data_IF_473925105506
#
_entry.id   IF_473925105506
#
_cell.length_a   1.000
_cell.length_b   1.000
_cell.length_c   1.000
_cell.angle_alpha   90.00
_cell.angle_beta   90.00
_cell.angle_gamma   90.00
#
_symmetry.space_group_name_H-M   'P 1'
#
loop_
_entity.id
_entity.type
_entity.pdbx_description
1 polymer ?
#
# COMPACT_ATOMS: atom_id res chain seq x y z
N UNK A 1 -5.61 -4.48 -37.64
CA UNK A 1 -4.69 -5.54 -37.45
C UNK A 1 -5.32 -6.53 -36.81
N UNK A 2 -5.88 -7.56 -37.32
CA UNK A 2 -6.43 -9.25 -36.60
C UNK A 2 -5.86 -9.60 -35.22
N UNK A 3 -6.11 -9.91 -34.70
CA UNK A 3 -5.11 -10.50 -33.62
C UNK A 3 -5.23 -12.18 -34.11
N UNK A 4 -4.16 -12.60 -33.93
CA UNK A 4 -4.20 -14.37 -34.09
C UNK A 4 -4.62 -14.71 -32.94
N UNK A 5 -5.74 -16.29 -33.16
CA UNK A 5 -6.30 -17.19 -31.77
C UNK A 5 -5.10 -16.83 -30.85
N UNK A 6 -4.48 -17.29 -31.10
CA UNK A 6 -3.15 -17.56 -29.39
C UNK A 6 -3.26 -16.43 -29.12
N UNK A 7 -3.07 -15.19 -29.45
CA UNK A 7 -2.75 -13.84 -28.83
C UNK A 7 -3.80 -13.33 -27.79
N UNK A 8 -5.56 -13.67 -28.56
CA UNK A 8 -6.46 -13.95 -28.26
C UNK A 8 -6.13 -14.44 -26.53
N UNK A 9 -6.08 -16.04 -26.68
CA UNK A 9 -6.04 -16.54 -25.80
C UNK A 9 -5.11 -16.07 -24.85
N UNK A 10 -3.85 -15.97 -24.95
CA UNK A 10 -2.52 -15.25 -24.26
C UNK A 10 -3.36 -14.00 -23.45
N UNK A 11 -4.07 -12.97 -24.17
CA UNK A 11 -4.44 -12.25 -23.17
C UNK A 11 -5.57 -12.37 -22.33
N UNK A 12 -6.60 -13.08 -22.71
CA UNK A 12 -7.40 -13.95 -21.68
C UNK A 12 -6.83 -14.94 -20.29
N UNK A 13 -5.89 -15.38 -20.70
CA UNK A 13 -5.17 -15.76 -19.51
C UNK A 13 -4.34 -15.08 -18.58
N UNK A 14 -4.40 -13.70 -19.24
CA UNK A 14 -3.52 -12.53 -18.40
C UNK A 14 -5.05 -12.15 -17.56
N UNK A 15 -6.65 -12.28 -17.12
CA UNK A 15 -7.54 -11.90 -17.45
C UNK A 15 -7.32 -12.00 -15.32
N UNK A 16 -6.93 -12.98 -15.13
CA UNK A 16 -6.57 -13.52 -13.72
C UNK A 16 -5.92 -12.51 -12.82
N UNK A 17 -4.75 -12.04 -13.16
CA UNK A 17 -3.67 -11.03 -12.92
C UNK A 17 -4.84 -9.48 -12.55
N UNK A 18 -5.84 -9.32 -13.08
CA UNK A 18 -6.78 -8.48 -12.90
C UNK A 18 -7.84 -8.75 -11.91
N UNK A 19 -8.33 -9.79 -11.57
CA UNK A 19 -9.32 -10.04 -10.82
C UNK A 19 -8.65 -10.45 -9.68
N UNK A 20 -7.19 -10.99 -9.45
CA UNK A 20 -6.79 -10.86 -8.39
C UNK A 20 -6.07 -9.63 -7.43
N UNK A 21 -6.15 -8.66 -8.38
CA UNK A 21 -5.63 -7.33 -7.89
C UNK A 21 -7.11 -6.45 -7.29
N UNK A 22 -8.31 -6.90 -8.44
CA UNK A 22 -9.46 -6.21 -7.68
C UNK A 22 -9.67 -6.94 -6.43
N UNK A 23 -9.75 -8.35 -5.81
CA UNK A 23 -9.92 -8.86 -4.94
C UNK A 23 -8.94 -8.36 -4.29
N UNK A 24 -7.93 -7.80 -4.04
CA UNK A 24 -6.92 -7.17 -2.92
C UNK A 24 -8.23 -6.13 -2.62
N UNK A 25 -8.43 -4.63 -3.64
CA UNK A 25 -8.56 -3.99 -3.82
C UNK A 25 -9.88 -4.05 -3.03
N UNK A 26 -10.47 -4.87 -2.90
CA UNK A 26 -11.83 -5.03 -2.47
C UNK A 26 -11.84 -5.17 -0.86
N UNK A 27 -10.94 -6.42 -0.91
CA UNK A 27 -11.12 -6.90 0.89
C UNK A 27 -9.75 -6.28 1.44
N UNK A 28 -8.70 -5.91 1.21
CA UNK A 28 -7.65 -5.35 2.09
C UNK A 28 -7.72 -3.72 2.18
N UNK A 29 -7.57 -2.78 1.11
CA UNK A 29 -8.39 -1.70 0.92
C UNK A 29 -9.46 -1.19 1.39
N UNK A 30 -10.06 -2.19 1.32
CA UNK A 30 -11.93 -1.51 1.68
C UNK A 30 -12.60 -0.86 0.36
N UNK A 31 -12.05 -0.90 -0.49
CA UNK A 31 -12.76 -0.16 -1.56
C UNK A 31 -14.19 0.19 -1.98
N UNK A 32 -15.36 -1.43 -1.39
CA UNK A 32 -16.42 -1.02 -1.32
C UNK A 32 -17.18 0.08 -0.14
N UNK A 33 -17.55 1.09 -0.36
CA UNK A 33 -18.65 1.85 0.41
C UNK A 33 -19.54 1.65 1.42
N UNK A 34 -19.39 0.44 2.01
CA UNK A 34 -20.26 0.44 2.56
C UNK A 34 -21.03 1.38 3.47
N UNK A 35 -20.06 2.32 4.21
CA UNK A 35 -20.62 2.89 5.42
C UNK A 35 -20.61 4.53 4.93
N UNK A 36 -20.77 4.87 3.34
CA UNK A 36 -20.70 6.31 3.31
C UNK A 36 -22.00 6.65 1.91
N UNK A 37 -22.70 7.78 2.76
CA UNK A 37 -23.93 7.48 1.93
C UNK A 37 -24.03 8.95 0.99
N UNK A 38 -23.03 10.30 1.37
CA UNK A 38 -22.72 11.16 0.61
C UNK A 38 -22.25 10.87 -0.62
N UNK A 39 -22.71 11.75 -1.89
CA UNK A 39 -21.86 11.38 -3.10
C UNK A 39 -20.22 11.67 -3.06
N UNK A 40 -19.36 12.73 -2.24
CA UNK A 40 -18.43 13.49 -2.56
C UNK A 40 -17.64 12.54 -1.41
N UNK A 41 -18.36 11.83 -0.27
CA UNK A 41 -17.55 11.14 1.06
C UNK A 41 -17.20 9.95 0.07
N UNK A 42 -18.24 9.23 -1.11
CA UNK A 42 -17.40 8.11 -1.56
C UNK A 42 -16.76 8.31 -2.99
N UNK A 43 -16.89 9.18 -3.29
CA UNK A 43 -15.82 9.51 -4.34
C UNK A 43 -14.15 9.64 -3.79
N UNK A 44 -14.09 10.40 -2.41
CA UNK A 44 -12.98 10.57 -1.80
C UNK A 44 -12.72 9.72 -0.97
N UNK A 45 -13.59 8.68 -0.80
CA UNK A 45 -13.35 7.05 -0.29
C UNK A 45 -12.14 6.30 -1.29
N UNK A 46 -12.62 6.18 -2.48
CA UNK A 46 -12.74 5.53 -3.80
C UNK A 46 -11.09 6.13 -4.04
N UNK A 47 -11.39 7.32 -4.06
CA UNK A 47 -10.00 7.71 -4.99
C UNK A 47 -8.75 7.86 -3.52
N UNK A 48 -9.12 7.78 -2.51
CA UNK A 48 -8.00 7.50 -1.20
C UNK A 48 -7.57 6.17 -1.20
N UNK A 49 -8.45 4.95 -1.51
CA UNK A 49 -8.15 3.50 -1.61
C UNK A 49 -7.36 3.32 -3.01
N UNK A 50 -7.55 3.93 -4.59
CA UNK A 50 -6.42 3.97 -5.26
C UNK A 50 -5.75 4.38 -5.70
N UNK A 51 -5.23 5.51 -4.50
CA UNK A 51 -3.93 6.26 -4.17
C UNK A 51 -2.74 5.33 -3.59
N UNK A 52 -3.47 4.57 -2.21
CA UNK A 52 -3.20 3.93 -1.48
C UNK A 52 -2.64 2.47 -2.39
N UNK A 53 -3.15 2.45 -3.24
CA UNK A 53 -3.04 0.92 -4.28
C UNK A 53 -2.02 1.27 -4.83
N UNK A 54 -1.81 2.46 -5.76
CA UNK A 54 -0.81 2.67 -6.33
C UNK A 54 0.35 2.09 -5.74
N UNK A 55 0.34 3.23 -4.69
CA UNK A 55 1.60 3.16 -3.57
C UNK A 55 2.14 1.67 -3.32
N UNK A 56 1.29 1.10 -3.23
CA UNK A 56 1.73 -0.27 -2.75
C UNK A 56 1.79 -1.33 -4.25
N UNK A 57 1.46 -1.08 -5.28
CA UNK A 57 1.92 -1.70 -6.47
C UNK A 57 3.44 -1.06 -7.23
N UNK A 58 3.65 0.42 -6.68
CA UNK A 58 4.87 0.84 -6.65
C UNK A 58 5.90 0.17 -5.86
N UNK A 59 6.01 -0.04 -4.39
CA UNK A 59 6.64 -0.76 -3.40
C UNK A 59 6.54 -2.05 -4.08
N UNK A 60 5.80 -2.74 -4.36
CA UNK A 60 5.58 -4.56 -4.89
C UNK A 60 6.28 -4.70 -6.51
N UNK A 61 6.11 -3.48 -6.97
CA UNK A 61 7.11 -3.53 -8.58
C UNK A 61 8.58 -3.49 -7.89
N UNK A 62 9.32 -2.59 -7.15
CA UNK A 62 10.53 -2.00 -6.97
C UNK A 62 11.23 -3.13 -6.08
N UNK A 63 10.33 -3.81 -4.60
CA UNK A 63 10.60 -4.72 -4.11
C UNK A 63 11.18 -6.35 -5.15
N UNK A 64 9.64 -6.26 -6.38
CA UNK A 64 10.52 -7.61 -7.00
C UNK A 64 11.40 -7.49 -7.64
N UNK A 65 11.91 -6.28 -8.00
CA UNK A 65 13.66 -6.29 -8.92
C UNK A 65 14.66 -6.99 -7.44
N UNK A 66 14.70 -6.62 -6.44
CA UNK A 66 15.32 -7.40 -5.30
C UNK A 66 15.32 -8.30 -4.72
N UNK A 67 13.81 -8.50 -4.13
CA UNK A 67 13.45 -9.69 -3.39
C UNK A 67 12.38 -10.31 -3.68
N UNK A 68 11.53 -11.15 -3.50
CA UNK A 68 10.30 -12.25 -3.03
C UNK A 68 9.42 -12.00 -2.46
N UNK A 69 8.87 -11.00 -1.92
CA UNK A 69 7.79 -10.68 -0.83
C UNK A 69 6.64 -11.11 -0.95
N UNK A 70 6.10 -11.63 -0.68
CA UNK A 70 4.68 -11.26 -0.97
C UNK A 70 3.82 -10.12 -0.28
N UNK A 71 2.80 -9.78 -1.19
CA UNK A 71 2.29 -8.20 -0.95
C UNK A 71 1.64 -8.25 0.78
N UNK A 72 1.31 -9.16 1.32
CA UNK A 72 0.65 -9.21 2.71
C UNK A 72 2.14 -9.22 3.46
N UNK A 73 3.08 -9.35 3.12
CA UNK A 73 4.07 -9.61 4.03
C UNK A 73 4.74 -7.98 3.93
N UNK A 74 4.86 -7.74 2.77
CA UNK A 74 5.35 -6.05 2.55
C UNK A 74 4.48 -5.21 3.76
N UNK A 75 3.18 -5.23 3.50
CA UNK A 75 2.02 -4.51 4.40
C UNK A 75 2.21 -4.60 5.67
N UNK A 76 2.37 -5.60 6.33
CA UNK A 76 2.90 -6.43 7.89
C UNK A 76 4.28 -5.32 8.00
N UNK A 77 5.51 -5.71 6.97
CA UNK A 77 6.87 -5.05 7.44
C UNK A 77 6.93 -3.96 7.42
N UNK A 78 6.04 -3.20 6.88
CA UNK A 78 5.73 -1.56 6.72
C UNK A 78 5.34 -1.09 7.99
N UNK A 79 4.23 -1.74 8.20
CA UNK A 79 3.18 -1.25 9.59
C UNK A 79 4.33 -1.64 11.16
N UNK A 80 4.89 -2.76 11.15
CA UNK A 80 5.81 -2.88 12.02
C UNK A 80 6.88 -1.98 12.25
N UNK A 81 7.65 -0.84 11.28
CA UNK A 81 8.16 -0.30 11.16
C UNK A 81 7.85 1.15 11.78
N UNK A 82 8.33 1.26 13.03
CA UNK A 82 7.96 2.58 13.61
C UNK A 82 8.99 3.50 13.01
N UNK A 83 8.83 4.37 12.49
CA UNK A 83 9.65 5.72 11.72
C UNK A 83 9.06 6.85 12.55
N UNK A 84 10.02 6.82 13.96
CA UNK A 84 9.82 8.09 15.06
C UNK A 84 10.90 9.47 13.40
N UNK A 85 9.53 10.56 13.38
CA UNK A 85 10.40 11.47 12.93
C UNK A 85 11.34 12.19 13.60
N UNK A 86 12.81 11.75 13.76
CA UNK A 86 14.00 12.56 14.78
C UNK A 86 13.78 13.68 13.82
N UNK A 87 12.96 14.76 14.64
CA UNK A 87 13.41 16.43 14.24
C UNK A 87 14.88 16.62 14.70
N UNK A 88 15.76 16.76 13.92
CA UNK A 88 17.07 17.39 14.35
C UNK A 88 16.58 19.07 14.64
N UNK A 89 16.12 19.67 15.74
CA UNK A 89 16.03 20.94 15.62
C UNK A 89 17.35 20.92 15.99
N UNK A 90 18.17 21.96 15.58
CA UNK A 90 19.51 22.38 16.21
C UNK A 90 19.36 23.30 17.47
N UNK A 91 19.23 22.64 18.55
CA UNK A 91 19.79 23.62 19.73
C UNK A 91 19.96 22.26 20.59
N UNK A 92 21.62 23.20 20.57
CA UNK A 92 22.42 22.55 22.16
C UNK A 92 21.38 22.20 23.45
N UNK A 93 20.83 20.75 23.71
CA UNK A 93 21.01 20.58 24.95
C UNK A 93 20.93 19.08 24.84
N UNK A 94 21.97 18.27 25.00
CA UNK A 94 22.30 16.82 24.93
C UNK A 94 21.37 16.14 26.01
N UNK A 95 20.68 16.63 26.82
CA UNK A 95 20.04 16.44 28.24
C UNK A 95 18.85 15.72 28.06
N UNK A 96 17.90 15.87 27.12
CA UNK A 96 16.36 16.16 26.72
C UNK A 96 16.18 14.59 26.40
N UNK A 97 16.93 14.29 24.81
CA UNK A 97 16.69 12.92 24.00
C UNK A 97 17.33 11.84 24.60
N UNK A 98 17.53 11.95 26.18
CA UNK A 98 17.98 10.01 26.51
C UNK A 98 16.23 10.06 27.22
N UNK A 99 15.32 11.43 27.69
CA UNK A 99 14.47 10.76 27.90
C UNK A 99 13.03 10.41 27.66
N UNK A 100 12.82 10.78 26.38
CA UNK A 100 11.79 10.36 25.28
C UNK A 100 11.78 8.85 24.59
N UNK A 101 13.13 8.16 24.85
CA UNK A 101 13.62 7.11 24.12
C UNK A 101 13.51 5.95 24.84
N UNK A 102 13.05 5.84 26.51
CA UNK A 102 13.25 4.40 27.48
C UNK A 102 11.59 4.97 27.78
N UNK A 103 10.32 5.76 27.19
CA UNK A 103 9.23 5.83 28.02
C UNK A 103 7.77 4.54 27.22
N UNK A 104 8.40 3.86 26.09
CA UNK A 104 6.99 3.17 25.81
C UNK A 104 7.85 1.68 24.83
N UNK A 105 8.69 1.02 26.00
CA UNK A 105 9.31 -0.16 25.96
C UNK A 105 8.48 -0.89 27.64
N UNK A 106 7.18 -0.71 27.37
CA UNK A 106 6.55 -1.82 28.42
C UNK A 106 5.27 -1.86 27.63
#
# INVERSE_FOLDING_TARGET
MSKTPYEAIAKYARLWVIEEQFRINKHNLKMRPIFHWTKQRIEAHIAMCYMSFAVLKTIEYKVALTQKISVTNMVELLISVQASILLHDTIEDTSLTKKILLRHLV
#
